data_IF_169511797035
#
_entry.id   IF_169511797035
#
_cell.length_a   1.000
_cell.length_b   1.000
_cell.length_c   1.000
_cell.angle_alpha   90.00
_cell.angle_beta   90.00
_cell.angle_gamma   90.00
#
_symmetry.space_group_name_H-M   'P 1'
#
loop_
_entity.id
_entity.type
_entity.pdbx_description
1 polymer ?
#
# COMPACT_ATOMS: atom_id res chain seq x y z
N UNK A 1 -0.47 -17.87 -5.79
CA UNK A 1 -0.15 -16.89 -5.95
C UNK A 1 1.30 -16.95 -6.40
N UNK A 2 2.39 -17.04 -7.37
CA UNK A 2 3.61 -17.69 -7.30
C UNK A 2 4.82 -16.39 -6.78
N UNK A 3 5.45 -16.50 -6.78
CA UNK A 3 6.75 -16.12 -5.80
C UNK A 3 6.56 -14.26 -6.09
N UNK A 4 6.83 -13.75 -7.16
CA UNK A 4 7.20 -12.38 -7.06
C UNK A 4 6.05 -11.55 -6.34
N UNK A 5 4.58 -11.71 -7.17
CA UNK A 5 3.24 -11.20 -6.78
C UNK A 5 3.21 -11.29 -5.36
N UNK A 6 3.41 -12.71 -4.74
CA UNK A 6 3.14 -12.74 -3.01
C UNK A 6 4.26 -11.97 -2.19
N UNK A 7 5.41 -12.03 -2.16
CA UNK A 7 6.33 -11.22 -1.96
C UNK A 7 6.00 -9.37 -1.76
N UNK A 8 5.22 -9.17 -2.84
CA UNK A 8 5.01 -8.03 -3.26
C UNK A 8 3.96 -7.68 -1.99
N UNK A 9 3.04 -8.07 -1.87
CA UNK A 9 1.49 -8.30 -1.30
C UNK A 9 2.09 -8.52 0.42
N UNK A 10 3.02 -9.24 0.38
CA UNK A 10 3.85 -9.60 2.42
C UNK A 10 4.49 -8.30 2.25
N UNK A 11 5.27 -7.49 1.54
CA UNK A 11 5.74 -6.10 1.95
C UNK A 11 4.86 -5.25 1.63
N UNK A 12 3.75 -4.51 1.03
CA UNK A 12 2.64 -4.21 1.28
C UNK A 12 1.76 -4.15 2.24
N UNK A 13 1.42 -5.49 2.90
CA UNK A 13 0.77 -5.58 4.31
C UNK A 13 1.38 -4.96 4.96
N UNK A 14 2.72 -5.60 5.40
CA UNK A 14 4.24 -5.32 6.59
C UNK A 14 3.92 -4.02 6.78
N UNK A 15 4.27 -3.11 5.42
CA UNK A 15 4.47 -1.73 5.34
C UNK A 15 3.19 -0.82 5.93
N UNK A 16 1.81 -1.85 5.82
CA UNK A 16 1.05 -1.04 6.27
C UNK A 16 0.38 -1.14 7.43
N UNK A 17 1.17 -2.20 7.87
CA UNK A 17 0.99 -2.74 9.64
C UNK A 17 1.78 -1.73 10.10
N UNK A 18 2.76 -1.66 9.78
CA UNK A 18 3.77 -0.47 10.67
C UNK A 18 3.58 1.16 10.31
N UNK A 19 1.95 1.37 9.42
CA UNK A 19 2.12 2.42 9.12
C UNK A 19 1.29 3.51 10.41
N UNK A 20 2.24 4.61 10.83
CA UNK A 20 1.74 5.44 11.57
C UNK A 20 0.77 6.65 11.44
N UNK A 21 -0.61 7.10 11.23
CA UNK A 21 -1.10 8.35 11.29
C UNK A 21 -1.67 8.66 12.42
N UNK A 22 -0.60 9.68 13.05
CA UNK A 22 -0.68 11.04 13.52
C UNK A 22 -1.70 12.13 13.19
N UNK A 23 -2.68 12.36 14.20
CA UNK A 23 -3.63 13.58 13.43
C UNK A 23 -3.83 14.40 14.31
N UNK A 24 -3.45 15.61 13.81
CA UNK A 24 -3.33 16.78 14.72
C UNK A 24 -5.08 17.80 14.08
N UNK A 25 -5.57 18.52 15.05
CA UNK A 25 -7.10 19.43 14.92
C UNK A 25 -6.64 21.01 14.50
N UNK A 26 -6.93 21.88 13.56
CA UNK A 26 -6.59 23.23 14.15
C UNK A 26 -7.88 23.64 13.61
N UNK A 27 -8.46 24.97 14.39
CA UNK A 27 -9.66 25.74 13.90
C UNK A 27 -8.75 26.85 12.90
N UNK A 28 -9.19 26.88 11.58
CA UNK A 28 -9.01 27.95 10.55
C UNK A 28 -10.96 28.78 10.64
N UNK A 29 -9.94 30.43 10.42
CA UNK A 29 -11.19 31.26 10.31
C UNK A 29 -11.15 32.17 8.68
N UNK A 30 -12.30 32.00 8.41
CA UNK A 30 -12.54 32.64 6.91
C UNK A 30 -12.35 34.09 7.36
N UNK A 31 -11.37 34.99 6.37
CA UNK A 31 -11.18 36.25 6.67
C UNK A 31 -12.63 37.14 6.68
N UNK A 32 -13.33 36.88 6.13
CA UNK A 32 -14.66 37.61 5.28
C UNK A 32 -15.62 37.64 6.84
N UNK A 33 -15.83 36.14 7.03
CA UNK A 33 -17.06 35.99 7.52
C UNK A 33 -16.53 35.58 8.99
N UNK A 34 -15.63 35.73 9.73
CA UNK A 34 -15.75 35.11 11.15
C UNK A 34 -16.29 33.38 11.32
N UNK A 35 -16.28 32.72 10.39
CA UNK A 35 -16.52 31.44 10.29
C UNK A 35 -15.85 30.78 10.34
N UNK A 36 -15.57 30.19 11.83
CA UNK A 36 -14.75 28.91 11.95
C UNK A 36 -14.59 27.80 11.84
N UNK A 37 -14.04 26.56 11.11
CA UNK A 37 -14.00 25.51 11.09
C UNK A 37 -13.12 25.00 11.22
N UNK A 38 -13.12 23.65 11.48
CA UNK A 38 -12.10 22.08 11.97
C UNK A 38 -11.10 21.87 10.59
N UNK A 39 -10.03 21.89 10.69
CA UNK A 39 -9.02 21.45 9.73
C UNK A 39 -8.27 19.90 10.29
N UNK A 40 -8.52 19.06 9.73
CA UNK A 40 -7.59 17.72 10.20
C UNK A 40 -6.05 17.82 9.39
N UNK A 41 -5.13 17.67 10.31
CA UNK A 41 -4.09 17.75 9.43
C UNK A 41 -3.40 15.79 10.05
N UNK A 42 -3.36 15.13 9.02
CA UNK A 42 -2.88 13.76 9.38
C UNK A 42 -1.98 13.02 8.64
N UNK A 43 -0.79 12.89 9.48
CA UNK A 43 0.52 13.02 9.70
C UNK A 43 0.60 11.45 9.22
N UNK A 44 1.15 10.95 8.23
CA UNK A 44 1.24 9.88 7.52
C UNK A 44 2.94 9.50 7.41
N UNK A 45 3.49 8.30 8.30
CA UNK A 45 5.11 7.80 8.02
C UNK A 45 4.65 6.36 7.80
N UNK A 46 6.21 5.55 6.99
CA UNK A 46 6.46 4.23 7.38
C UNK A 46 7.36 4.10 8.66
N UNK A 47 6.91 3.02 9.56
CA UNK A 47 8.47 2.85 10.57
C UNK A 47 9.10 2.65 9.84
N UNK A 48 9.46 1.92 8.69
CA UNK A 48 10.86 1.43 7.70
C UNK A 48 11.68 2.26 7.20
N UNK A 49 11.10 3.83 6.93
CA UNK A 49 11.95 4.69 6.44
C UNK A 49 11.67 5.84 6.91
N UNK A 50 12.54 6.96 6.58
CA UNK A 50 12.41 8.54 6.63
C UNK A 50 11.23 9.13 5.84
N UNK A 51 10.26 8.45 4.86
CA UNK A 51 9.23 8.82 4.13
C UNK A 51 8.03 9.09 4.64
N UNK A 52 7.43 10.22 4.64
CA UNK A 52 5.96 10.35 5.14
C UNK A 52 5.54 11.89 4.81
N UNK A 53 4.16 11.79 4.51
CA UNK A 53 3.46 13.33 4.15
C UNK A 53 1.99 13.48 5.29
N UNK A 54 1.77 14.84 5.03
CA UNK A 54 1.05 15.21 5.63
C UNK A 54 -0.38 15.99 4.98
N UNK A 55 -1.01 14.60 5.05
CA UNK A 55 -2.72 14.73 4.34
C UNK A 55 -3.66 16.26 5.29
N UNK A 56 -3.86 17.27 4.63
CA UNK A 56 -4.48 18.19 5.28
C UNK A 56 -5.93 18.18 4.70
N UNK A 57 -7.23 17.85 5.14
CA UNK A 57 -8.57 18.13 4.61
C UNK A 57 -9.22 18.71 5.92
N UNK A 58 -10.80 19.40 5.06
CA UNK A 58 -11.77 19.31 6.61
C UNK A 58 -12.97 18.48 6.18
N UNK A 59 -13.84 17.99 7.01
CA UNK A 59 -14.54 17.49 6.90
C UNK A 59 -15.52 17.14 6.02
N UNK A 60 -15.92 18.52 5.47
CA UNK A 60 -16.57 18.63 3.71
C UNK A 60 -15.89 17.87 3.28
N UNK A 61 -14.32 17.78 2.75
CA UNK A 61 -13.58 17.36 1.98
C UNK A 61 -13.75 15.51 1.55
N UNK A 62 -13.89 15.57 2.94
CA UNK A 62 -13.76 13.89 3.16
C UNK A 62 -15.33 13.29 3.33
N UNK A 63 -16.01 14.38 3.27
CA UNK A 63 -17.53 13.85 3.03
C UNK A 63 -18.04 13.75 1.39
N UNK A 64 -16.82 14.73 0.78
CA UNK A 64 -17.62 14.89 -0.65
C UNK A 64 -16.72 13.86 -1.55
N UNK A 65 -16.19 13.23 -0.71
CA UNK A 65 -14.73 12.07 -1.30
C UNK A 65 -15.64 10.82 -1.12
N UNK A 66 -16.79 10.94 0.25
CA UNK A 66 -16.97 9.46 0.83
C UNK A 66 -18.36 9.31 -0.47
N UNK A 67 -19.13 10.41 -0.82
CA UNK A 67 -20.21 10.68 -1.67
C UNK A 67 -19.74 9.97 -3.20
N UNK A 68 -18.39 10.43 -3.71
CA UNK A 68 -17.97 10.55 -4.76
C UNK A 68 -17.66 8.91 -5.30
N UNK A 69 -17.21 8.56 -3.79
CA UNK A 69 -16.86 7.07 -4.15
C UNK A 69 -18.23 6.20 -4.19
N UNK A 70 -19.17 6.31 -3.32
CA UNK A 70 -20.53 5.97 -3.09
C UNK A 70 -21.50 5.67 -4.61
N UNK A 71 -21.02 6.72 -5.14
CA UNK A 71 -21.88 7.23 -6.44
C UNK A 71 -20.88 6.56 -7.62
N UNK A 72 -19.79 6.46 -7.38
CA UNK A 72 -19.15 5.02 -8.43
C UNK A 72 -19.81 3.86 -8.23
N UNK A 73 -19.31 3.33 -6.82
CA UNK A 73 -20.21 1.73 -6.80
C UNK A 73 -21.03 1.89 -7.25
N UNK A 74 -22.21 2.81 -6.78
CA UNK A 74 -23.66 2.46 -7.76
C UNK A 74 -23.52 2.33 -8.90
N UNK A 75 -22.84 3.70 -9.14
CA UNK A 75 -22.85 2.81 -11.04
C UNK A 75 -22.10 2.39 -11.65
N UNK A 76 -21.07 1.47 -11.04
CA UNK A 76 -20.35 0.24 -11.43
C UNK A 76 -21.43 -1.04 -11.04
N UNK A 77 -22.41 -0.52 -9.79
CA UNK A 77 -23.05 -1.84 -9.26
C UNK A 77 -23.94 -1.95 -10.47
N UNK A 78 -24.54 -0.79 -11.25
CA UNK A 78 -25.92 -0.97 -12.29
C UNK A 78 -25.24 -1.32 -13.59
N UNK A 79 -24.20 -0.86 -13.52
CA UNK A 79 -23.59 -1.43 -14.77
C UNK A 79 -22.73 -2.99 -14.88
N UNK A 80 -23.11 -3.58 -13.72
CA UNK A 80 -22.78 -5.34 -14.02
C UNK A 80 -24.18 -5.56 -14.01
N UNK A 81 -25.43 -5.34 -13.36
CA UNK A 81 -26.49 -5.61 -13.35
C UNK A 81 -27.33 -6.81 -13.24
N UNK A 82 -26.36 -8.28 -13.17
CA UNK A 82 -26.32 -9.37 -12.97
C UNK A 82 -25.44 -9.48 -11.87
N UNK A 83 -26.02 -10.63 -10.83
CA UNK A 83 -25.36 -11.43 -9.77
C UNK A 83 -23.92 -12.73 -10.66
N UNK A 84 -24.45 -13.02 -11.43
CA UNK A 84 -23.51 -14.03 -12.25
C UNK A 84 -21.95 -13.24 -12.13
N UNK A 85 -22.32 -11.71 -12.90
CA UNK A 85 -21.10 -10.41 -13.48
C UNK A 85 -20.20 -10.13 -12.37
N UNK A 86 -21.10 -9.79 -11.26
CA UNK A 86 -21.14 -9.37 -9.75
C UNK A 86 -19.78 -10.47 -9.49
N UNK A 87 -20.30 -11.53 -9.24
CA UNK A 87 -19.45 -12.73 -8.71
C UNK A 87 -18.20 -13.05 -9.33
N UNK A 88 -18.03 -12.56 -10.75
CA UNK A 88 -17.49 -13.22 -11.47
C UNK A 88 -15.99 -11.49 -11.80
N UNK A 89 -16.36 -10.61 -11.52
CA UNK A 89 -15.96 -9.03 -11.84
C UNK A 89 -14.42 -9.56 -10.20
N UNK A 90 -13.46 -9.71 -10.37
CA UNK A 90 -12.37 -10.22 -9.36
C UNK A 90 -12.06 -8.05 -8.75
N UNK A 91 -12.07 -6.98 -9.85
CA UNK A 91 -12.01 -6.29 -9.74
C UNK A 91 -13.17 -5.34 -8.85
N UNK A 92 -14.41 -5.40 -9.29
CA UNK A 92 -15.20 -4.89 -8.26
C UNK A 92 -15.43 -5.63 -6.67
N UNK A 93 -15.12 -6.71 -7.26
CA UNK A 93 -15.01 -7.80 -5.60
C UNK A 93 -14.00 -6.97 -4.69
N UNK A 94 -12.97 -6.87 -4.72
CA UNK A 94 -11.86 -6.42 -4.50
C UNK A 94 -11.77 -4.72 -4.11
N UNK A 95 -12.53 -3.85 -4.82
CA UNK A 95 -12.58 -2.56 -4.08
C UNK A 95 -13.85 -2.09 -3.19
N UNK A 96 -14.86 -3.45 -3.32
CA UNK A 96 -16.05 -3.78 -2.64
C UNK A 96 -15.39 -3.81 -1.15
N UNK A 97 -15.04 -5.04 -0.96
CA UNK A 97 -14.03 -5.27 0.30
C UNK A 97 -13.14 -4.41 0.74
N UNK A 98 -12.76 -3.44 0.32
CA UNK A 98 -11.33 -2.68 0.83
C UNK A 98 -11.81 -1.53 1.26
N UNK A 99 -12.70 -0.91 0.16
CA UNK A 99 -13.40 0.48 0.38
C UNK A 99 -15.03 0.66 1.32
N UNK A 100 -15.66 -0.13 1.09
CA UNK A 100 -16.94 0.44 1.31
C UNK A 100 -16.98 0.15 2.77
N UNK A 101 -16.70 -0.87 3.56
CA UNK A 101 -16.65 -0.68 5.18
C UNK A 101 -16.06 0.54 5.40
N UNK A 102 -15.56 1.30 4.94
CA UNK A 102 -15.09 2.55 5.38
C UNK A 102 -15.56 3.90 4.90
N UNK A 103 -16.38 3.77 4.39
CA UNK A 103 -17.67 4.75 3.64
C UNK A 103 -19.53 4.62 4.54
N UNK A 104 -19.31 3.52 5.39
CA UNK A 104 -20.46 2.89 5.57
C UNK A 104 -20.76 3.88 7.03
N UNK A 105 -21.84 4.18 7.74
CA UNK A 105 -22.31 4.42 8.92
C UNK A 105 -22.12 3.16 10.18
N UNK A 106 -21.35 3.24 11.03
CA UNK A 106 -20.99 4.31 12.28
C UNK A 106 -19.51 4.26 11.80
N UNK A 107 -18.72 3.84 10.71
CA UNK A 107 -17.45 3.90 10.77
C UNK A 107 -17.33 5.05 10.22
N UNK A 108 -17.70 5.66 8.61
CA UNK A 108 -17.50 6.94 8.72
C UNK A 108 -18.60 7.94 9.61
N UNK A 109 -17.58 9.09 10.51
CA UNK A 109 -18.45 10.52 10.98
C UNK A 109 -19.73 10.92 10.22
N UNK A 110 -20.86 10.88 11.64
CA UNK A 110 -22.27 11.88 10.57
C UNK A 110 -21.98 13.21 10.23
N UNK A 111 -22.49 14.20 9.31
CA UNK A 111 -22.98 15.40 9.33
C UNK A 111 -23.34 16.05 9.93
N UNK A 112 -23.28 16.79 10.49
CA UNK A 112 -23.42 17.52 11.78
C UNK A 112 -24.08 19.30 11.09
N UNK A 113 -25.19 19.28 11.06
CA UNK A 113 -25.79 21.01 10.77
C UNK A 113 -25.66 21.97 12.11
N UNK A 114 -24.48 21.85 12.81
CA UNK A 114 -23.95 23.15 13.81
C UNK A 114 -22.32 23.13 13.71
N UNK A 115 -21.62 24.11 14.63
CA UNK A 115 -20.22 24.25 14.48
C UNK A 115 -19.51 23.23 15.70
N UNK A 116 -18.44 23.00 14.85
CA UNK A 116 -18.34 21.72 15.40
C UNK A 116 -17.74 22.13 17.36
N UNK A 117 -18.06 21.18 17.90
CA UNK A 117 -17.81 21.24 19.50
C UNK A 117 -16.74 20.05 19.86
N UNK A 118 -15.94 19.92 20.61
CA UNK A 118 -14.83 19.36 21.15
C UNK A 118 -14.79 17.68 20.97
N UNK A 119 -16.32 17.55 21.20
CA UNK A 119 -16.91 15.88 20.84
C UNK A 119 -17.18 15.24 19.97
N UNK A 120 -17.77 16.50 18.98
CA UNK A 120 -17.23 15.89 17.72
C UNK A 120 -16.26 15.66 16.72
N UNK A 121 -15.30 17.00 17.02
CA UNK A 121 -13.69 16.61 17.12
C UNK A 121 -13.18 15.66 17.58
N UNK A 122 -13.58 15.30 18.56
CA UNK A 122 -12.59 14.16 18.93
C UNK A 122 -13.17 12.97 18.09
N UNK A 123 -14.66 12.82 18.25
CA UNK A 123 -15.02 11.33 17.18
C UNK A 123 -14.22 11.65 16.34
N UNK A 124 -14.67 12.75 15.07
CA UNK A 124 -14.28 12.84 13.49
C UNK A 124 -12.92 12.17 13.46
N UNK A 125 -12.01 13.05 14.65
CA UNK A 125 -10.33 12.56 14.68
C UNK A 125 -9.74 10.97 14.57
N UNK A 126 -10.73 10.46 15.16
CA UNK A 126 -10.61 8.97 15.72
C UNK A 126 -11.29 8.24 14.13
N UNK A 127 -12.15 8.54 13.94
CA UNK A 127 -13.04 8.16 12.67
C UNK A 127 -12.46 8.51 11.24
N UNK A 128 -12.29 9.70 10.90
CA UNK A 128 -11.44 10.08 10.04
C UNK A 128 -9.86 9.20 10.04
N UNK A 129 -9.11 9.33 10.73
CA UNK A 129 -7.64 8.58 11.06
C UNK A 129 -8.07 7.24 10.42
N UNK A 130 -9.46 6.64 10.92
CA UNK A 130 -9.07 5.11 10.58
C UNK A 130 -9.40 5.14 9.09
N UNK A 131 -10.58 6.00 8.64
CA UNK A 131 -11.10 6.14 7.40
C UNK A 131 -9.83 6.46 6.28
N UNK A 132 -8.52 7.46 6.74
CA UNK A 132 -7.55 7.38 5.98
C UNK A 132 -6.70 6.62 5.76
N UNK A 133 -6.70 5.65 6.83
CA UNK A 133 -5.89 4.38 6.79
C UNK A 133 -6.37 2.64 5.82
N UNK A 134 -7.73 3.14 5.85
CA UNK A 134 -8.25 1.96 5.22
C UNK A 134 -8.10 3.09 3.70
N UNK A 135 -8.47 3.76 3.18
CA UNK A 135 -7.76 4.28 1.74
C UNK A 135 -6.46 4.07 1.51
N UNK A 136 -5.68 4.44 2.43
CA UNK A 136 -4.46 4.01 2.05
C UNK A 136 -3.85 2.14 1.87
N UNK A 137 -4.66 1.57 2.98
CA UNK A 137 -4.64 0.33 2.29
C UNK A 137 -5.24 0.40 0.92
N UNK A 138 -6.02 0.67 0.60
CA UNK A 138 -7.06 0.12 -0.60
C UNK A 138 -6.27 0.77 -1.66
N UNK A 139 -5.36 2.12 -1.92
CA UNK A 139 -4.74 2.75 -2.44
C UNK A 139 -3.59 1.46 -3.15
N UNK A 140 -3.31 0.99 -1.62
CA UNK A 140 -1.96 -0.23 -1.75
C UNK A 140 -2.21 -1.34 -2.56
N UNK A 141 -3.38 -1.77 -1.81
CA UNK A 141 -3.56 -3.63 -2.63
C UNK A 141 -4.45 -3.01 -4.23
N UNK A 142 -5.17 -1.96 -4.08
CA UNK A 142 -5.39 -1.72 -5.65
C UNK A 142 -4.13 -1.57 -6.57
N UNK A 143 -3.27 -0.74 -6.37
CA UNK A 143 -2.01 -0.37 -7.11
C UNK A 143 -1.97 -2.11 -7.54
N UNK A 144 -1.05 -3.13 -6.27
CA UNK A 144 -0.65 -4.36 -6.47
C UNK A 144 -1.68 -5.41 -7.62
N UNK A 145 -3.25 -5.51 -7.46
CA UNK A 145 -3.59 -5.51 -7.90
C UNK A 145 -3.60 -5.06 -9.65
N UNK A 146 -3.48 -3.78 -9.71
CA UNK A 146 -3.50 -3.38 -11.06
C UNK A 146 -2.18 -3.48 -11.48
N UNK A 147 -0.73 -3.93 -11.07
CA UNK A 147 0.08 -4.54 -11.49
C UNK A 147 0.56 -5.58 -11.74
N UNK A 148 0.08 -6.37 -11.26
CA UNK A 148 -0.23 -7.97 -11.43
C UNK A 148 -1.57 -7.99 -12.62
N UNK A 149 -2.35 -7.12 -13.21
CA UNK A 149 -3.24 -7.57 -13.98
C UNK A 149 -3.12 -6.53 -15.47
N UNK A 150 -1.86 -6.42 -15.75
CA UNK A 150 -1.41 -5.26 -16.80
C UNK A 150 -2.39 -5.43 -18.27
N UNK A 151 -2.17 -6.34 -18.59
CA UNK A 151 -2.65 -7.41 -19.96
C UNK A 151 -3.97 -6.85 -20.44
N UNK A 152 -4.72 -7.05 -18.99
CA UNK A 152 -6.00 -6.88 -19.13
C UNK A 152 -6.73 -5.67 -19.50
N UNK A 153 -7.34 -4.91 -20.41
CA UNK A 153 -7.83 -3.99 -20.62
C UNK A 153 -9.42 -4.13 -21.02
N UNK A 154 -10.00 -4.15 -19.71
CA UNK A 154 -11.79 -4.23 -19.30
C UNK A 154 -12.40 -3.19 -18.94
N UNK A 155 -13.37 -2.98 -19.48
CA UNK A 155 -14.59 -2.00 -18.84
C UNK A 155 -14.44 -1.51 -17.27
N UNK A 156 -14.33 -3.28 -16.44
CA UNK A 156 -14.27 -3.44 -14.73
C UNK A 156 -12.52 -2.86 -14.43
N UNK A 157 -11.51 -2.89 -15.74
CA UNK A 157 -10.49 -1.97 -15.18
C UNK A 157 -10.44 -1.02 -15.23
N UNK A 158 -10.84 -0.19 -15.83
CA UNK A 158 -10.94 1.27 -15.98
C UNK A 158 -12.24 1.86 -15.10
N UNK A 159 -12.95 1.03 -14.38
CA UNK A 159 -13.58 1.59 -13.57
C UNK A 159 -12.92 1.72 -12.17
N UNK A 160 -12.02 0.23 -11.73
CA UNK A 160 -10.65 0.29 -11.10
C UNK A 160 -9.87 1.18 -10.80
N UNK A 161 -9.15 1.61 -12.34
CA UNK A 161 -8.43 2.67 -12.45
C UNK A 161 -9.20 4.58 -11.64
N UNK A 162 -10.21 4.88 -12.65
CA UNK A 162 -11.00 5.72 -12.04
C UNK A 162 -10.68 5.62 -10.58
N UNK A 163 -11.17 4.58 -9.83
CA UNK A 163 -11.35 4.94 -8.37
C UNK A 163 -9.97 4.95 -7.82
N UNK A 164 -8.97 4.10 -8.18
CA UNK A 164 -7.72 4.29 -7.82
C UNK A 164 -7.17 5.83 -8.35
N UNK A 165 -7.34 6.52 -9.31
CA UNK A 165 -6.80 8.01 -9.61
C UNK A 165 -7.74 8.96 -8.45
N UNK A 166 -8.78 8.42 -7.94
CA UNK A 166 -9.55 9.58 -6.89
C UNK A 166 -8.87 8.77 -5.30
N UNK A 167 -8.55 8.24 -5.36
CA UNK A 167 -7.87 7.87 -4.03
C UNK A 167 -6.70 8.56 -3.89
N UNK A 168 -5.84 8.18 -4.91
CA UNK A 168 -4.57 9.19 -5.09
C UNK A 168 -4.85 10.81 -4.69
N UNK A 169 -5.54 11.17 -5.72
CA UNK A 169 -5.86 12.75 -5.36
C UNK A 169 -6.31 12.97 -4.26
N UNK A 170 -7.39 12.06 -3.66
CA UNK A 170 -7.65 12.50 -2.37
C UNK A 170 -6.49 12.23 -1.05
N UNK A 171 -5.95 11.45 -1.26
CA UNK A 171 -4.77 10.96 -0.53
C UNK A 171 -3.58 12.05 -0.28
N UNK A 172 -3.85 13.04 -1.19
CA UNK A 172 -2.45 13.89 -1.83
C UNK A 172 -1.57 13.18 -2.04
N UNK A 173 -1.08 11.93 -2.29
CA UNK A 173 0.02 11.29 -2.39
C UNK A 173 1.23 12.07 -3.31
N UNK A 174 2.43 12.36 -2.35
CA UNK A 174 3.29 12.96 -3.20
C UNK A 174 4.48 12.44 -4.31
N UNK A 175 4.38 12.85 -5.29
CA UNK A 175 5.39 12.35 -6.34
C UNK A 175 6.56 11.74 -5.95
N UNK A 176 7.21 11.91 -5.31
CA UNK A 176 8.60 11.23 -4.48
C UNK A 176 8.01 10.19 -3.59
N UNK A 177 7.21 10.38 -3.23
CA UNK A 177 6.63 8.23 -2.82
C UNK A 177 6.42 7.60 -3.65
N UNK A 178 5.75 8.03 -4.87
CA UNK A 178 4.82 7.04 -5.64
C UNK A 178 5.98 6.49 -6.72
N UNK A 179 7.48 7.12 -6.66
CA UNK A 179 8.90 7.27 -7.17
C UNK A 179 9.40 6.04 -6.70
N UNK A 180 9.23 6.16 -4.99
CA UNK A 180 9.70 5.37 -4.08
C UNK A 180 9.24 4.15 -4.11
N UNK A 181 7.42 3.72 -4.19
CA UNK A 181 6.65 2.73 -4.32
C UNK A 181 7.34 2.22 -5.49
N UNK A 182 7.28 2.79 -6.66
CA UNK A 182 7.41 1.79 -7.92
C UNK A 182 9.18 1.58 -7.72
N UNK A 183 10.15 1.98 -7.25
CA UNK A 183 11.34 1.39 -7.30
C UNK A 183 11.18 0.15 -6.68
N UNK A 184 10.80 0.06 -5.52
CA UNK A 184 10.81 -0.79 -3.82
C UNK A 184 10.01 -1.98 -5.18
N UNK A 185 8.84 -1.83 -5.86
CA UNK A 185 7.97 -2.53 -6.43
C UNK A 185 9.05 -3.32 -7.48
N UNK A 186 9.37 -2.44 -8.72
CA UNK A 186 10.15 -3.28 -9.26
C UNK A 186 11.71 -4.04 -8.94
N UNK A 187 12.02 -3.50 -7.55
CA UNK A 187 13.32 -4.06 -7.07
C UNK A 187 12.78 -5.67 -6.44
N UNK A 188 11.61 -5.34 -5.63
CA UNK A 188 10.87 -6.65 -5.11
C UNK A 188 10.41 -8.04 -6.44
N UNK A 189 10.22 -7.32 -7.65
CA UNK A 189 9.53 -8.44 -8.64
C UNK A 189 11.11 -8.93 -9.51
N UNK A 190 11.94 -8.02 -9.69
CA UNK A 190 13.42 -8.70 -10.12
C UNK A 190 13.96 -9.69 -9.26
N UNK A 191 13.17 -10.11 -7.86
CA UNK A 191 13.75 -11.49 -7.00
C UNK A 191 13.38 -12.60 -7.97
N UNK A 192 14.62 -13.39 -7.64
CA UNK A 192 14.41 -14.62 -8.07
C UNK A 192 14.75 -15.53 -6.74
N UNK A 193 14.07 -17.08 -6.88
CA UNK A 193 13.76 -17.66 -5.36
C UNK A 193 15.29 -18.79 -5.96
N UNK A 194 16.28 -18.96 -4.95
CA UNK A 194 17.05 -19.46 -5.47
C UNK A 194 16.69 -21.08 -4.84
N UNK A 195 16.95 -22.09 -5.83
CA UNK A 195 16.42 -23.49 -5.75
C UNK A 195 17.98 -24.28 -4.53
N UNK A 196 17.48 -24.63 -3.80
CA UNK A 196 18.35 -25.78 -3.31
C UNK A 196 19.14 -26.67 -3.57
N UNK A 197 20.15 -26.20 -4.51
CA UNK A 197 20.41 -27.64 -4.99
C UNK A 197 21.71 -27.64 -3.81
N UNK A 198 21.36 -29.27 -3.38
CA UNK A 198 22.03 -29.97 -2.45
C UNK A 198 23.77 -30.28 -3.02
N UNK A 199 24.40 -28.94 -2.88
CA UNK A 199 25.52 -29.00 -3.31
C UNK A 199 26.29 -28.78 -1.83
N UNK A 200 27.49 -30.23 -1.52
CA UNK A 200 28.05 -30.18 -0.03
C UNK A 200 29.10 -29.03 -0.12
N UNK A 201 29.02 -28.02 -0.76
CA UNK A 201 30.30 -26.65 -0.40
C UNK A 201 29.41 -25.44 0.31
N UNK A 202 30.13 -25.40 1.78
CA UNK A 202 29.33 -25.19 2.91
C UNK A 202 29.28 -23.06 3.23
N UNK A 203 30.49 -23.04 2.20
CA UNK A 203 30.90 -21.38 2.37
C UNK A 203 30.26 -20.14 1.73
N UNK A 204 28.91 -20.68 0.95
CA UNK A 204 28.73 -19.51 0.37
C UNK A 204 26.94 -19.36 0.22
N UNK A 205 26.48 -19.87 1.93
CA UNK A 205 24.95 -19.59 2.10
C UNK A 205 24.77 -18.80 3.25
N UNK A 206 25.59 -18.02 4.13
CA UNK A 206 25.22 -16.85 4.64
C UNK A 206 24.93 -15.73 4.25
N UNK A 207 23.37 -15.14 5.00
CA UNK A 207 23.46 -13.75 4.67
C UNK A 207 23.73 -12.79 5.26
N UNK A 208 24.84 -12.01 4.05
CA UNK A 208 25.27 -10.64 4.75
C UNK A 208 24.66 -9.84 5.41
N UNK A 209 23.50 -9.73 5.27
CA UNK A 209 22.51 -8.77 6.13
C UNK A 209 22.57 -9.25 7.70
N UNK A 210 22.14 -10.03 7.74
CA UNK A 210 21.96 -10.68 9.06
C UNK A 210 22.86 -11.43 10.00
N UNK A 211 23.70 -11.90 8.93
CA UNK A 211 24.95 -13.04 9.35
C UNK A 211 24.98 -14.27 9.73
N UNK A 212 23.55 -14.60 9.57
CA UNK A 212 22.97 -15.89 10.39
C UNK A 212 23.17 -17.09 8.58
N UNK A 213 23.26 -18.12 8.96
CA UNK A 213 23.44 -19.36 7.84
C UNK A 213 22.16 -19.60 7.55
N UNK A 214 22.16 -20.64 6.45
CA UNK A 214 21.12 -21.56 6.22
C UNK A 214 20.61 -22.73 7.44
N UNK A 215 19.33 -22.64 7.83
CA UNK A 215 18.87 -23.69 9.08
C UNK A 215 18.96 -24.97 8.52
N UNK A 216 20.37 -25.55 7.59
CA UNK A 216 20.85 -26.61 7.63
C UNK A 216 20.24 -27.81 8.76
N UNK A 217 19.64 -28.45 9.34
CA UNK A 217 18.65 -29.68 9.73
C UNK A 217 19.69 -29.57 11.05
N UNK A 218 20.05 -28.88 12.16
CA UNK A 218 20.25 -29.68 13.30
C UNK A 218 19.44 -30.03 14.29
N UNK A 219 18.85 -30.81 14.27
CA UNK A 219 18.19 -31.67 15.62
C UNK A 219 18.33 -30.46 16.64
N UNK A 220 17.54 -30.19 17.34
CA UNK A 220 17.47 -29.60 18.68
C UNK A 220 15.73 -29.19 18.91
N UNK A 221 14.80 -29.76 18.95
CA UNK A 221 13.12 -28.77 19.45
C UNK A 221 13.23 -27.40 20.07
N UNK A 222 12.97 -26.45 19.86
CA UNK A 222 12.64 -25.19 20.15
C UNK A 222 13.10 -23.98 19.58
N UNK A 223 12.31 -23.76 18.71
CA UNK A 223 11.93 -22.51 18.11
C UNK A 223 11.11 -22.79 16.81
N UNK A 224 10.22 -22.15 16.47
CA UNK A 224 9.07 -22.04 15.18
C UNK A 224 9.95 -21.59 14.19
N UNK A 225 11.07 -22.42 13.52
CA UNK A 225 12.10 -22.45 11.82
C UNK A 225 11.41 -21.31 11.18
N UNK A 226 11.28 -20.00 10.96
CA UNK A 226 10.55 -19.73 9.98
C UNK A 226 11.52 -20.32 8.88
N UNK A 227 11.11 -21.23 7.62
CA UNK A 227 11.89 -21.31 6.49
C UNK A 227 12.52 -20.17 5.91
N UNK A 228 13.39 -19.58 6.18
CA UNK A 228 13.86 -18.04 5.34
C UNK A 228 14.38 -18.48 4.28
N UNK A 229 13.17 -18.13 3.46
CA UNK A 229 13.82 -18.32 1.89
C UNK A 229 14.97 -17.76 1.77
N UNK A 230 15.57 -17.97 0.22
CA UNK A 230 16.65 -17.21 0.09
C UNK A 230 16.08 -16.99 -1.32
N UNK A 231 16.50 -15.27 -1.88
CA UNK A 231 16.24 -14.82 -3.13
C UNK A 231 18.02 -14.74 -3.49
N UNK A 232 17.72 -14.25 -5.15
CA UNK A 232 19.58 -13.35 -5.54
C UNK A 232 19.04 -12.32 -5.96
N UNK A 233 19.41 -11.78 -6.21
CA UNK A 233 19.31 -10.56 -7.57
C UNK A 233 19.80 -10.54 -8.56
N UNK A 234 19.41 -9.73 -9.78
CA UNK A 234 19.99 -9.84 -10.98
C UNK A 234 21.69 -9.38 -11.07
N UNK A 235 22.25 -9.42 -9.66
CA UNK A 235 23.66 -9.42 -10.09
C UNK A 235 24.50 -10.49 -9.31
N UNK A 236 23.44 -11.56 -9.01
CA UNK A 236 23.65 -13.20 -8.35
C UNK A 236 24.08 -13.12 -7.15
N UNK A 237 24.13 -12.44 -6.72
CA UNK A 237 24.05 -12.06 -4.89
C UNK A 237 23.11 -12.31 -4.09
N UNK A 238 23.01 -13.72 -2.84
CA UNK A 238 21.89 -14.08 -2.65
C UNK A 238 21.69 -13.45 -1.15
N UNK A 239 20.53 -13.49 -0.47
CA UNK A 239 19.99 -12.63 0.74
C UNK A 239 19.00 -13.52 1.15
N UNK A 240 18.36 -13.49 2.61
CA UNK A 240 17.51 -14.07 2.99
C UNK A 240 15.92 -13.01 2.27
N UNK A 241 15.51 -13.70 1.72
CA UNK A 241 13.86 -12.71 1.52
C UNK A 241 13.43 -11.93 2.16
N UNK A 242 13.93 -11.70 3.29
CA UNK A 242 12.92 -10.61 4.14
C UNK A 242 13.95 -9.52 4.31
N UNK A 243 15.26 -9.97 4.76
CA UNK A 243 16.85 -8.91 5.08
C UNK A 243 16.78 -8.20 3.87
N UNK A 244 16.69 -8.57 2.60
CA UNK A 244 16.65 -8.14 1.01
C UNK A 244 15.92 -7.15 0.91
N UNK A 245 14.36 -7.26 1.14
CA UNK A 245 12.87 -6.87 1.46
C UNK A 245 13.20 -5.43 2.39
N UNK A 246 13.82 -5.15 3.69
CA UNK A 246 13.96 -4.74 4.66
C UNK A 246 14.68 -3.45 4.26
N UNK A 247 15.85 -3.55 3.19
CA UNK A 247 16.82 -3.17 2.91
C UNK A 247 16.33 -2.51 1.75
N UNK A 248 15.53 -2.81 0.91
CA UNK A 248 14.65 -2.07 -0.23
C UNK A 248 14.08 -1.07 0.29
N UNK A 249 13.10 -0.63 1.75
CA UNK A 249 13.14 0.12 1.77
C UNK A 249 13.77 1.46 1.92
N UNK A 250 14.94 1.39 2.15
CA UNK A 250 16.04 2.26 2.37
C UNK A 250 16.75 2.86 0.79
N UNK A 251 17.09 1.27 0.24
CA UNK A 251 18.15 1.47 -0.86
C UNK A 251 17.21 0.29 -1.96
N UNK A 252 17.53 0.36 -2.74
CA UNK A 252 16.59 -0.06 -4.39
C UNK A 252 17.91 -0.95 -4.91
N UNK A 253 19.11 -1.13 -4.24
CA UNK A 253 20.68 -1.43 -4.64
C UNK A 253 21.07 -2.94 -3.72
N UNK A 254 22.15 -3.44 -4.91
CA UNK A 254 22.79 -4.65 -3.61
C UNK A 254 23.32 -4.27 -2.60
N UNK A 255 22.88 -4.99 -1.21
CA UNK A 255 23.70 -4.58 -0.12
C UNK A 255 25.74 -4.48 -0.20
N UNK A 256 25.95 -5.50 -1.10
CA UNK A 256 27.32 -5.95 -1.30
C UNK A 256 27.97 -5.30 -2.26
N UNK A 257 27.14 -5.38 -3.71
CA UNK A 257 28.16 -4.54 -4.77
C UNK A 257 27.70 -3.04 -5.33
N UNK A 258 26.04 -2.85 -4.81
CA UNK A 258 25.46 -1.77 -4.78
C UNK A 258 25.01 -1.13 -6.41
N UNK A 259 25.24 -2.66 -7.24
CA UNK A 259 24.65 -2.66 -8.33
C UNK A 259 22.86 -2.47 -8.29
N UNK A 260 22.43 -1.64 -8.90
CA UNK A 260 20.78 -1.42 -9.26
C UNK A 260 20.47 -2.84 -9.04
N UNK A 261 19.12 -2.96 -8.62
CA UNK A 261 18.45 -4.21 -7.81
C UNK A 261 17.44 -4.70 -9.48
N UNK A 262 17.06 -3.68 -10.03
CA UNK A 262 15.99 -3.98 -11.41
C UNK A 262 16.99 -3.49 -12.42
N UNK A 263 16.57 -3.29 -13.60
CA UNK A 263 17.01 -2.36 -14.78
C UNK A 263 16.05 -1.60 -15.34
N UNK A 264 16.50 -0.48 -15.52
CA UNK A 264 15.44 0.80 -15.97
C UNK A 264 14.30 0.49 -17.07
N UNK A 265 14.67 -0.49 -17.84
CA UNK A 265 13.81 -1.20 -18.72
C UNK A 265 12.56 -1.55 -18.18
N UNK A 266 12.36 -2.38 -16.73
CA UNK A 266 11.51 -2.41 -16.14
C UNK A 266 10.69 -2.01 -14.98
N UNK A 267 11.36 -0.20 -15.58
CA UNK A 267 10.66 0.71 -15.09
C UNK A 267 9.35 1.53 -16.20
N UNK A 268 9.97 1.15 -17.61
CA UNK A 268 9.43 1.46 -18.50
C UNK A 268 7.88 1.10 -18.99
N UNK A 269 7.97 -0.02 -18.42
CA UNK A 269 6.62 -0.77 -18.47
C UNK A 269 5.50 -0.30 -17.26
N UNK A 270 5.44 0.76 -16.13
CA UNK A 270 4.84 1.75 -15.56
C UNK A 270 4.71 3.19 -15.53
N UNK A 271 5.11 3.49 -16.88
CA UNK A 271 4.50 4.70 -17.53
C UNK A 271 3.70 4.68 -18.72
N UNK A 272 3.02 5.18 -18.44
CA UNK A 272 1.55 5.81 -19.25
C UNK A 272 0.29 5.87 -18.51
N UNK A 273 0.14 6.28 -17.36
CA UNK A 273 -1.12 7.11 -16.92
C UNK A 273 -1.70 8.52 -17.23
N UNK A 274 -1.64 8.76 -18.80
CA UNK A 274 -2.36 9.86 -19.12
C UNK A 274 -3.58 9.76 -18.47
#
# INVERSE_FOLDING_TARGET
MDGPSRRLLKVRHHDMDNMEIKTKTLIATLYCEAIKFTVYKLQIRSNSGASGWTLTKRYSEFFHFRETLLQLFQKWDMELGDDSKRLRSREFALVTELVLPALEIPSFPRKHMRCDNEAIVAERRQKLQQFVRKMIHAYVEISVFMHNTQTTTTRSFDRLRQIFVRLENFLDVPQHQKDLDRRQTAAILALEDVEVIQSNDCNDRTCCICLNDYDSDDTNESSESFEERMVKLPCSHQFHEDCVIDWFNTSTTCPLCRKPAFVEEDVALNVTVN
#
